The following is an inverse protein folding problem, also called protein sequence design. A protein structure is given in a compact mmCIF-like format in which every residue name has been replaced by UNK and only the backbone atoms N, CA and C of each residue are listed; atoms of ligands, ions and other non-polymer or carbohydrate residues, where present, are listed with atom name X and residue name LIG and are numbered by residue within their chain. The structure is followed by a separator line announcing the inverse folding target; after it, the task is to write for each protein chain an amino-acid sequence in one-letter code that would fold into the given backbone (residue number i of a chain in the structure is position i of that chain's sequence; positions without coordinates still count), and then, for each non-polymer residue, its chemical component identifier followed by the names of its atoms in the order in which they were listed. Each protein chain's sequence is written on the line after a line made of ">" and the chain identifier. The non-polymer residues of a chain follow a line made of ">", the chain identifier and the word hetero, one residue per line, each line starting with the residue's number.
data_IF_697453039236
#
_entry.id   IF_697453039236
#
_cell.length_a   1.000
_cell.length_b   1.000
_cell.length_c   1.000
_cell.angle_alpha   90.00
_cell.angle_beta   90.00
_cell.angle_gamma   90.00
#
_symmetry.space_group_name_H-M   'P 1'
#
loop_
_entity.id
_entity.type
_entity.pdbx_description
1 polymer ?
#
# COMPACT_ATOMS: atom_id res chain seq x y z
N UNK A 1 6.99 51.92 -70.55
CA UNK A 1 7.64 51.80 -69.61
C UNK A 1 7.97 51.79 -68.38
N UNK A 2 8.65 50.84 -68.56
CA UNK A 2 9.60 49.94 -67.24
C UNK A 2 8.49 48.61 -66.34
N UNK A 3 8.93 47.95 -66.44
CA UNK A 3 9.91 46.53 -66.11
C UNK A 3 9.69 46.40 -65.05
N UNK A 4 9.32 44.48 -64.55
CA UNK A 4 9.47 43.54 -64.07
C UNK A 4 10.51 44.68 -62.68
N UNK A 5 9.44 43.91 -61.51
CA UNK A 5 10.32 43.46 -60.18
C UNK A 5 9.53 42.64 -59.54
N UNK A 6 9.36 41.77 -59.84
CA UNK A 6 9.19 40.12 -59.28
C UNK A 6 10.21 40.20 -58.13
N UNK A 7 10.25 40.35 -56.98
CA UNK A 7 11.17 40.09 -56.34
C UNK A 7 11.15 38.60 -55.91
N UNK A 8 12.15 37.82 -56.91
CA UNK A 8 12.31 36.17 -56.39
C UNK A 8 13.15 36.38 -55.01
N UNK A 9 12.82 36.38 -53.72
CA UNK A 9 13.30 36.15 -52.43
C UNK A 9 13.36 34.55 -52.65
N UNK A 10 14.22 34.24 -53.48
CA UNK A 10 14.26 32.34 -53.79
C UNK A 10 15.33 32.49 -52.79
N UNK A 11 14.85 31.43 -51.44
CA UNK A 11 16.58 30.97 -50.70
C UNK A 11 17.71 30.63 -51.37
N UNK A 12 18.20 30.97 -51.47
CA UNK A 12 20.01 30.88 -51.78
C UNK A 12 19.98 29.25 -51.74
N UNK A 13 20.83 28.74 -52.22
CA UNK A 13 21.44 27.26 -52.18
C UNK A 13 22.15 27.36 -50.46
N UNK A 14 23.07 28.26 -50.25
CA UNK A 14 23.45 28.32 -49.15
C UNK A 14 22.40 28.36 -47.46
N UNK A 15 21.38 29.09 -47.81
CA UNK A 15 20.31 29.13 -47.38
C UNK A 15 19.54 28.04 -46.90
N UNK A 16 19.03 27.49 -48.04
CA UNK A 16 19.10 26.10 -47.71
C UNK A 16 19.59 24.86 -47.39
N UNK A 17 20.62 24.89 -47.20
CA UNK A 17 21.91 23.70 -46.81
C UNK A 17 21.65 24.47 -45.35
N UNK A 18 22.20 25.52 -45.05
CA UNK A 18 21.92 26.10 -43.22
C UNK A 18 20.70 25.70 -42.73
N UNK A 19 19.58 25.69 -43.24
CA UNK A 19 18.01 25.25 -43.08
C UNK A 19 18.04 23.63 -42.51
N UNK A 20 18.21 22.85 -43.94
CA UNK A 20 18.81 21.23 -43.77
C UNK A 20 19.76 21.00 -41.95
N UNK A 21 20.88 21.67 -42.19
CA UNK A 21 21.53 21.67 -41.04
C UNK A 21 20.85 22.00 -39.72
N UNK A 22 20.27 22.73 -39.36
CA UNK A 22 19.62 22.85 -38.01
C UNK A 22 18.34 22.19 -38.34
N UNK A 23 17.83 21.59 -39.45
CA UNK A 23 16.60 21.00 -38.79
C UNK A 23 17.22 19.20 -38.41
N UNK A 24 18.69 18.66 -39.08
CA UNK A 24 18.89 17.43 -38.80
C UNK A 24 19.39 17.69 -37.65
N UNK A 25 19.75 18.45 -36.35
CA UNK A 25 20.46 19.23 -35.50
C UNK A 25 19.16 18.75 -34.43
N UNK A 26 18.57 19.69 -34.38
CA UNK A 26 16.67 19.60 -33.85
C UNK A 26 15.68 18.23 -33.84
N UNK A 27 16.16 17.63 -35.29
CA UNK A 27 15.86 15.89 -34.75
C UNK A 27 17.04 15.15 -34.47
N UNK A 28 18.40 15.35 -34.07
CA UNK A 28 19.45 14.51 -33.47
C UNK A 28 19.10 14.69 -31.77
N UNK A 29 18.43 15.72 -31.74
CA UNK A 29 17.86 16.50 -29.85
C UNK A 29 17.15 15.64 -29.60
N UNK A 30 15.78 16.12 -30.67
CA UNK A 30 14.62 14.77 -30.36
C UNK A 30 14.66 13.72 -30.14
N UNK A 31 15.59 12.97 -31.22
CA UNK A 31 15.57 11.70 -30.59
C UNK A 31 16.20 11.06 -29.84
N UNK A 32 17.58 11.76 -29.09
CA UNK A 32 18.30 11.81 -27.83
C UNK A 32 16.99 11.94 -26.68
N UNK A 33 16.24 12.77 -26.48
CA UNK A 33 15.18 13.36 -25.51
C UNK A 33 13.94 11.85 -25.68
N UNK A 34 13.85 10.89 -26.72
CA UNK A 34 12.56 9.82 -26.56
C UNK A 34 13.75 9.23 -26.15
N UNK A 35 14.81 8.69 -26.50
CA UNK A 35 15.84 7.84 -25.90
C UNK A 35 15.05 7.68 -24.49
N UNK A 36 16.07 9.17 -23.87
CA UNK A 36 15.95 9.47 -22.40
C UNK A 36 14.33 8.91 -21.89
N UNK A 37 13.41 9.35 -22.55
CA UNK A 37 12.34 9.35 -22.54
C UNK A 37 11.64 7.63 -22.12
N UNK A 38 11.76 6.79 -23.18
CA UNK A 38 12.10 5.61 -23.10
C UNK A 38 12.60 4.81 -21.82
N UNK A 39 13.67 5.29 -21.72
CA UNK A 39 14.14 4.59 -20.52
C UNK A 39 13.68 5.45 -19.07
N UNK A 40 13.38 6.28 -18.85
CA UNK A 40 12.48 6.76 -17.93
C UNK A 40 11.14 5.88 -17.76
N UNK A 41 10.31 5.60 -18.86
CA UNK A 41 9.39 5.11 -18.73
C UNK A 41 9.77 3.51 -18.41
N UNK A 42 11.07 2.96 -18.64
CA UNK A 42 11.25 2.09 -18.28
C UNK A 42 11.38 1.45 -16.39
N UNK A 43 12.12 2.84 -15.94
CA UNK A 43 12.46 2.57 -14.89
C UNK A 43 11.02 2.73 -13.99
N UNK A 44 10.11 3.44 -14.58
CA UNK A 44 9.02 3.72 -13.74
C UNK A 44 8.30 2.56 -14.01
N UNK A 45 7.56 1.78 -14.94
CA UNK A 45 7.76 0.03 -14.60
C UNK A 45 8.20 -0.52 -13.76
N UNK A 46 9.21 -0.76 -13.84
CA UNK A 46 9.91 -1.45 -12.59
C UNK A 46 9.88 -1.52 -11.58
N UNK A 47 10.26 0.01 -10.94
CA UNK A 47 9.16 0.66 -9.98
C UNK A 47 7.92 0.12 -9.21
N UNK A 48 7.25 0.35 -10.28
CA UNK A 48 5.48 -0.29 -10.28
C UNK A 48 5.89 -1.56 -10.21
N UNK A 49 6.12 -2.29 -10.53
CA UNK A 49 6.51 -3.78 -10.03
C UNK A 49 6.59 -3.94 -8.99
N UNK A 50 8.04 -3.13 -8.17
CA UNK A 50 8.34 -3.37 -6.95
C UNK A 50 6.93 -2.94 -6.03
N UNK A 51 6.66 -2.10 -6.19
CA UNK A 51 5.76 -1.65 -5.11
C UNK A 51 4.32 -2.43 -5.41
N UNK A 52 3.77 -3.61 -6.39
CA UNK A 52 3.26 -5.32 -6.50
C UNK A 52 3.70 -5.87 -5.29
N UNK A 53 5.15 -5.90 -5.72
CA UNK A 53 5.05 -7.05 -4.97
C UNK A 53 5.24 -6.70 -3.82
N UNK A 54 5.72 -5.78 -3.19
CA UNK A 54 5.42 -5.35 -1.82
C UNK A 54 4.27 -4.75 -1.24
N UNK A 55 3.11 -4.53 -1.86
CA UNK A 55 1.81 -5.02 -1.60
C UNK A 55 1.28 -6.28 -1.77
N UNK A 56 1.80 -7.06 -2.26
CA UNK A 56 1.79 -8.80 -2.35
C UNK A 56 2.57 -9.80 -0.65
N UNK A 57 3.10 -8.79 -0.40
CA UNK A 57 3.71 -9.33 0.48
C UNK A 57 3.32 -8.73 1.95
N UNK A 58 2.55 -7.20 1.44
CA UNK A 58 1.87 -7.22 3.05
C UNK A 58 0.83 -7.71 3.07
N UNK A 59 -0.41 -8.02 1.52
CA UNK A 59 -1.52 -8.35 1.88
C UNK A 59 -1.13 -9.84 3.01
N UNK A 60 -0.41 -10.69 2.60
CA UNK A 60 0.01 -11.76 2.74
C UNK A 60 0.38 -11.57 4.61
N UNK A 61 1.27 -10.79 5.26
CA UNK A 61 1.13 -9.95 6.48
C UNK A 61 0.05 -10.27 7.02
N UNK A 62 -0.73 -9.54 6.52
CA UNK A 62 -2.00 -8.42 7.33
C UNK A 62 -3.12 -10.24 7.39
N UNK A 63 -2.78 -10.83 6.37
CA UNK A 63 -3.88 -12.11 6.59
C UNK A 63 -3.14 -13.24 7.77
N UNK A 64 -1.59 -13.13 7.75
CA UNK A 64 -1.05 -13.76 9.31
C UNK A 64 -1.92 -12.83 10.11
N UNK A 65 -1.43 -11.72 11.00
CA UNK A 65 -1.78 -10.91 12.05
C UNK A 65 -3.21 -11.28 11.83
N UNK A 66 -4.36 -10.84 11.04
CA UNK A 66 -5.75 -11.40 11.19
C UNK A 66 -6.02 -12.63 11.61
N UNK A 67 -5.33 -13.90 11.20
CA UNK A 67 -5.51 -15.35 11.57
C UNK A 67 -5.13 -14.91 13.24
N UNK A 68 -3.43 -14.46 13.87
CA UNK A 68 -3.45 -14.04 14.73
C UNK A 68 -4.61 -13.71 15.68
N UNK A 69 -4.89 -12.61 15.44
CA UNK A 69 -5.83 -11.99 16.32
C UNK A 69 -7.16 -12.36 16.62
N UNK A 70 -7.60 -13.68 15.57
CA UNK A 70 -8.79 -14.82 15.63
C UNK A 70 -8.32 -15.28 16.53
N UNK A 71 -7.17 -16.04 16.59
CA UNK A 71 -6.85 -17.27 17.70
C UNK A 71 -6.55 -17.04 19.19
N UNK A 72 -5.97 -15.27 19.14
CA UNK A 72 -6.19 -14.79 20.41
C UNK A 72 -7.64 -14.41 21.10
N UNK A 73 -8.09 -14.00 19.87
CA UNK A 73 -9.80 -13.84 20.47
C UNK A 73 -10.26 -15.06 21.41
N UNK A 74 -10.12 -16.12 20.95
CA UNK A 74 -10.33 -17.16 21.25
C UNK A 74 -9.99 -17.74 22.58
N UNK A 75 -8.69 -17.73 22.83
CA UNK A 75 -7.92 -17.78 23.87
C UNK A 75 -8.43 -16.91 24.99
N UNK A 76 -8.86 -15.76 24.83
CA UNK A 76 -9.71 -14.51 25.44
C UNK A 76 -11.08 -14.67 26.25
N UNK A 77 -11.99 -15.34 25.25
CA UNK A 77 -12.97 -15.85 25.59
C UNK A 77 -12.95 -17.41 26.35
N UNK A 78 -12.02 -18.02 26.27
CA UNK A 78 -11.53 -19.18 26.86
C UNK A 78 -11.05 -18.31 28.60
N UNK A 79 -10.34 -17.53 28.64
CA UNK A 79 -9.97 -17.31 29.63
C UNK A 79 -11.05 -16.61 30.53
N UNK A 80 -12.09 -16.08 29.60
CA UNK A 80 -13.04 -14.78 30.48
C UNK A 80 -13.94 -16.14 31.31
N UNK A 81 -14.41 -17.12 30.12
CA UNK A 81 -15.56 -18.18 30.75
C UNK A 81 -14.13 -19.39 32.02
N UNK A 82 -13.55 -19.10 31.97
CA UNK A 82 -12.52 -19.90 33.31
C UNK A 82 -13.03 -18.71 34.51
N UNK A 83 -12.93 -17.31 34.27
CA UNK A 83 -12.60 -16.24 35.30
C UNK A 83 -14.29 -16.27 35.54
N UNK A 84 -15.37 -16.65 35.07
CA UNK A 84 -16.38 -16.25 35.39
C UNK A 84 -16.67 -17.81 36.38
N UNK A 85 -16.69 -18.87 35.59
CA UNK A 85 -16.83 -19.92 36.24
C UNK A 85 -15.98 -20.18 37.87
N UNK A 86 -14.54 -19.76 38.09
CA UNK A 86 -13.71 -19.67 39.34
C UNK A 86 -14.32 -18.57 39.85
N UNK A 87 -15.47 -17.39 39.57
CA UNK A 87 -15.74 -16.51 40.53
C UNK A 87 -17.13 -16.92 41.00
N UNK A 88 -18.03 -18.45 39.92
CA UNK A 88 -18.95 -18.99 40.58
C UNK A 88 -18.57 -19.56 41.97
N UNK A 89 -17.59 -20.47 41.31
CA UNK A 89 -16.88 -21.54 42.42
C UNK A 89 -16.48 -20.64 43.48
N UNK A 90 -16.09 -19.41 43.95
CA UNK A 90 -15.38 -18.68 44.83
C UNK A 90 -17.18 -18.16 45.91
N UNK A 91 -17.74 -18.05 44.83
CA UNK A 91 -19.33 -17.51 45.40
C UNK A 91 -19.82 -18.63 46.13
N UNK A 92 -19.50 -19.86 45.93
CA UNK A 92 -20.55 -20.95 46.28
C UNK A 92 -19.59 -21.31 47.31
N UNK A 93 -18.22 -21.08 47.50
CA UNK A 93 -17.24 -21.34 48.59
C UNK A 93 -17.54 -20.43 49.64
N UNK A 94 -17.90 -19.45 49.33
CA UNK A 94 -18.72 -18.27 50.48
C UNK A 94 -19.43 -18.56 50.84
N UNK A 95 -20.84 -18.88 50.35
CA UNK A 95 -21.82 -19.07 50.78
C UNK A 95 -21.96 -20.30 51.94
N UNK A 96 -20.64 -21.49 51.70
CA UNK A 96 -21.17 -22.64 52.30
C UNK A 96 -20.12 -22.29 53.75
N UNK A 97 -18.84 -21.74 53.32
CA UNK A 97 -18.14 -20.77 54.40
C UNK A 97 -19.00 -20.31 55.60
N UNK A 98 -20.16 -19.32 54.85
CA UNK A 98 -20.97 -18.34 55.72
C UNK A 98 -21.95 -19.83 56.47
N UNK A 99 -22.93 -20.73 56.09
CA UNK A 99 -23.52 -21.82 56.54
C UNK A 99 -22.44 -22.73 57.84
N UNK A 100 -21.21 -22.18 57.29
CA UNK A 100 -20.68 -23.37 58.28
C UNK A 100 -19.94 -22.45 59.92
N UNK A 101 -20.32 -21.55 59.67
CA UNK A 101 -20.53 -19.91 60.86
C UNK A 101 -18.94 -19.91 61.38
N UNK A 102 -18.50 -19.69 62.56
CA UNK A 102 -17.29 -19.58 63.47
C UNK A 102 -16.11 -20.85 62.38
N UNK A 103 -16.68 -21.94 62.14
CA UNK A 103 -15.68 -22.50 61.78
C UNK A 103 -15.24 -22.54 60.04
N UNK A 104 -16.00 -21.58 59.58
CA UNK A 104 -15.93 -21.48 57.80
C UNK A 104 -15.00 -20.23 58.03
N UNK A 105 -14.44 -19.48 58.87
CA UNK A 105 -13.95 -17.56 59.06
C UNK A 105 -12.95 -17.84 57.82
N UNK A 106 -12.21 -19.23 58.19
CA UNK A 106 -10.66 -18.80 57.36
C UNK A 106 -10.80 -19.23 55.79
N UNK A 107 -12.18 -20.40 55.69
CA UNK A 107 -12.74 -19.75 54.49
C UNK A 107 -12.99 -19.18 53.78
N UNK A 108 -13.57 -18.74 54.22
CA UNK A 108 -14.79 -17.17 53.90
C UNK A 108 -13.29 -16.21 52.98
N UNK A 109 -12.59 -15.83 53.79
CA UNK A 109 -11.58 -15.05 53.69
C UNK A 109 -10.39 -15.58 52.59
N UNK A 110 -10.44 -17.14 52.15
CA UNK A 110 -9.43 -17.22 50.67
C UNK A 110 -10.44 -17.51 49.53
N UNK A 111 -12.21 -17.66 50.04
CA UNK A 111 -13.07 -17.49 48.73
C UNK A 111 -13.73 -16.24 48.48
N UNK A 112 -13.10 -15.36 49.62
CA UNK A 112 -13.04 -13.85 48.60
C UNK A 112 -11.83 -13.30 48.30
N UNK A 113 -10.79 -13.84 48.52
CA UNK A 113 -9.50 -13.28 47.90
C UNK A 113 -9.51 -14.06 46.36
N UNK A 114 -10.28 -15.48 46.09
CA UNK A 114 -10.33 -16.24 44.86
C UNK A 114 -11.27 -15.06 44.00
N UNK A 115 -12.42 -14.99 44.97
CA UNK A 115 -12.99 -13.32 43.66
C UNK A 115 -12.92 -12.49 43.42
N UNK A 116 -12.31 -11.77 43.92
CA UNK A 116 -11.49 -10.77 43.63
C UNK A 116 -10.38 -11.22 42.52
N UNK A 117 -9.34 -12.01 42.46
CA UNK A 117 -8.90 -12.60 41.44
C UNK A 117 -9.40 -12.49 40.11
N UNK A 118 -10.57 -13.76 40.73
CA UNK A 118 -11.02 -13.92 39.41
C UNK A 118 -11.87 -12.72 38.71
N UNK A 119 -12.30 -12.00 39.19
CA UNK A 119 -12.77 -10.74 38.79
C UNK A 119 -11.85 -9.18 38.28
N UNK A 120 -10.42 -9.62 38.70
CA UNK A 120 -9.34 -9.00 38.14
C UNK A 120 -9.13 -9.48 37.09
N UNK A 121 -9.02 -10.57 36.51
CA UNK A 121 -9.02 -11.41 35.61
C UNK A 121 -9.93 -11.34 34.29
N UNK A 122 -11.14 -11.27 34.61
CA UNK A 122 -12.15 -10.83 33.81
C UNK A 122 -11.78 -9.44 33.12
N UNK A 123 -11.54 -8.69 34.13
CA UNK A 123 -11.47 -7.18 33.75
C UNK A 123 -10.02 -7.38 32.62
N UNK A 124 -9.34 -7.86 33.16
CA UNK A 124 -7.74 -7.95 32.46
C UNK A 124 -8.29 -8.39 31.11
N UNK A 125 -8.53 -9.32 31.02
CA UNK A 125 -9.36 -9.88 29.50
C UNK A 125 -10.43 -9.36 28.86
N UNK A 126 -10.89 -7.95 29.43
CA UNK A 126 -11.95 -7.54 28.65
C UNK A 126 -10.87 -6.20 28.30
N UNK A 127 -9.77 -5.81 28.96
CA UNK A 127 -9.11 -4.75 28.92
C UNK A 127 -8.00 -5.39 26.99
N UNK A 128 -7.73 -6.46 27.57
CA UNK A 128 -6.67 -7.36 26.11
C UNK A 128 -7.63 -7.37 24.97
N UNK A 129 -8.90 -7.68 25.12
CA UNK A 129 -9.62 -7.39 24.02
C UNK A 129 -10.23 -5.96 23.27
N UNK A 130 -10.17 -5.30 24.16
CA UNK A 130 -10.35 -4.28 23.47
C UNK A 130 -9.08 -3.55 22.98
N UNK A 131 -8.04 -4.11 23.05
CA UNK A 131 -6.66 -3.62 22.77
C UNK A 131 -6.11 -4.80 21.04
N UNK A 132 -6.95 -6.09 20.94
CA UNK A 132 -6.94 -6.67 19.55
C UNK A 132 -8.38 -5.91 19.20
N UNK A 133 -9.02 -5.76 19.12
CA UNK A 133 -10.40 -4.79 18.22
C UNK A 133 -9.58 -3.69 17.74
N UNK A 134 -9.08 -2.82 19.08
CA UNK A 134 -8.10 -1.75 18.04
C UNK A 134 -7.26 -1.79 17.05
N UNK A 135 -6.31 -3.19 17.43
CA UNK A 135 -5.56 -3.74 16.45
C UNK A 135 -6.32 -4.19 14.76
N UNK A 136 -7.09 -5.02 15.30
CA UNK A 136 -7.39 -5.32 13.79
C UNK A 136 -8.69 -4.37 12.85
N UNK A 137 -8.77 -2.97 13.64
CA UNK A 137 -8.95 -1.70 13.02
C UNK A 137 -8.06 -1.25 12.28
N UNK A 138 -6.94 -0.88 13.05
CA UNK A 138 -5.67 -0.47 12.36
C UNK A 138 -5.44 -1.55 11.16
N UNK A 139 -5.53 -2.69 11.12
CA UNK A 139 -4.60 -3.85 10.52
C UNK A 139 -5.96 -3.98 8.67
N UNK A 140 -7.23 -3.09 9.10
CA UNK A 140 -7.94 -2.88 8.03
C UNK A 140 -7.86 -1.57 7.64
N UNK A 141 -7.67 -0.65 8.06
CA UNK A 141 -6.97 0.35 7.59
C UNK A 141 -5.96 0.02 6.55
N UNK A 142 -4.97 -0.33 7.07
CA UNK A 142 -3.92 -1.02 6.57
C UNK A 142 -4.06 -1.41 4.58
N UNK A 143 -4.95 -2.90 5.00
CA UNK A 143 -5.56 -3.28 3.42
C UNK A 143 -6.30 -2.40 3.00
N UNK A 144 -6.97 -1.19 3.42
CA UNK A 144 -7.33 -0.33 2.02
C UNK A 144 -6.76 0.25 1.80
N UNK A 145 -5.40 0.92 2.52
CA UNK A 145 -4.65 1.55 1.72
C UNK A 145 -3.76 0.93 0.61
N UNK A 146 -3.16 -0.46 0.96
CA UNK A 146 -2.83 -1.32 0.15
C UNK A 146 -3.60 -1.63 -1.22
N UNK A 147 -4.96 -1.92 -1.02
CA UNK A 147 -5.88 -1.98 -2.32
C UNK A 147 -5.75 -0.44 -3.05
N UNK A 148 -5.15 0.86 -2.05
CA UNK A 148 -5.30 1.89 -2.68
C UNK A 148 -3.93 2.06 -3.10
N UNK A 149 -3.11 1.68 -3.19
CA UNK A 149 -1.68 1.63 -3.62
C UNK A 149 -2.01 0.73 -5.22
N UNK A 150 -2.34 -0.45 -4.99
CA UNK A 150 -2.21 -1.49 -5.93
C UNK A 150 -3.18 -0.67 -7.41
N UNK A 151 -4.43 0.02 -6.95
CA UNK A 151 -5.09 0.81 -7.89
C UNK A 151 -4.19 2.11 -8.47
N UNK A 152 -3.28 2.29 -8.24
CA UNK A 152 -2.21 4.03 -8.12
C UNK A 152 -1.48 3.13 -9.58
N UNK A 153 -0.87 2.16 -8.71
CA UNK A 153 0.11 1.21 -9.70
C UNK A 153 -0.50 0.83 -10.73
N UNK A 154 -1.80 0.46 -10.83
CA UNK A 154 -2.32 -0.48 -11.97
C UNK A 154 -2.55 1.33 -13.05
N UNK A 155 -2.32 2.41 -12.40
CA UNK A 155 -2.98 3.55 -13.37
C UNK A 155 -1.63 3.89 -13.82
N UNK A 156 -0.67 3.61 -12.72
CA UNK A 156 0.84 3.98 -13.24
C UNK A 156 0.98 3.63 -14.40
N UNK A 157 1.09 1.95 -14.08
CA UNK A 157 1.21 0.45 -15.19
C UNK A 157 1.05 1.55 -16.68
N UNK A 158 -0.65 1.95 -16.80
CA UNK A 158 -1.13 2.41 -18.40
C UNK A 158 -0.58 3.76 -18.69
N UNK A 159 -0.29 4.58 -17.86
CA UNK A 159 0.61 5.97 -18.42
C UNK A 159 1.89 5.76 -18.39
N UNK A 160 2.26 4.39 -18.38
CA UNK A 160 3.75 4.44 -18.65
C UNK A 160 3.91 3.53 -20.24
N UNK A 161 2.58 2.86 -19.97
CA UNK A 161 2.68 2.37 -21.47
C UNK A 161 2.09 2.74 -22.60
N UNK A 162 1.24 4.00 -22.62
CA UNK A 162 0.73 5.08 -23.24
C UNK A 162 2.22 5.78 -23.42
N UNK A 163 3.28 6.36 -22.41
CA UNK A 163 4.46 7.16 -22.51
C UNK A 163 5.53 6.06 -24.06
N UNK A 164 5.73 5.28 -23.29
CA UNK A 164 6.54 3.76 -24.17
C UNK A 164 6.35 3.96 -25.65
N UNK A 165 4.48 3.77 -25.97
CA UNK A 165 3.77 3.81 -27.24
C UNK A 165 4.10 5.56 -27.65
N UNK A 166 4.09 6.46 -27.33
CA UNK A 166 4.68 8.18 -27.77
C UNK A 166 5.98 7.80 -28.31
N UNK A 167 6.66 7.65 -27.19
CA UNK A 167 8.04 7.64 -27.54
C UNK A 167 8.58 6.92 -28.73
N UNK A 168 8.26 5.73 -28.90
CA UNK A 168 8.78 4.92 -29.87
C UNK A 168 7.57 5.73 -31.55
N UNK A 169 6.98 6.21 -31.33
CA UNK A 169 6.01 6.81 -32.28
C UNK A 169 6.39 8.06 -32.85
N UNK A 170 7.51 8.84 -31.64
CA UNK A 170 8.57 10.03 -32.20
C UNK A 170 9.29 9.71 -32.90
N UNK A 171 10.29 8.48 -32.20
CA UNK A 171 11.19 7.73 -32.57
C UNK A 171 11.19 7.21 -34.44
N UNK A 172 10.21 7.25 -34.52
CA UNK A 172 10.11 6.36 -36.16
C UNK A 172 10.00 7.61 -37.20
N UNK A 173 9.28 8.53 -36.23
CA UNK A 173 9.11 9.54 -37.26
C UNK A 173 10.35 10.92 -37.29
N UNK A 174 11.34 10.66 -36.24
CA UNK A 174 12.75 11.04 -36.37
C UNK A 174 13.37 10.37 -37.44
N UNK A 175 13.37 8.93 -37.65
CA UNK A 175 13.85 8.39 -38.60
C UNK A 175 13.56 8.58 -39.92
N UNK A 176 12.29 8.50 -40.03
CA UNK A 176 11.49 9.61 -41.25
C UNK A 176 12.00 10.50 -41.75
N UNK A 177 12.32 11.26 -40.64
CA UNK A 177 12.59 13.07 -40.91
C UNK A 177 14.22 12.62 -41.62
N UNK A 178 14.94 12.22 -40.62
CA UNK A 178 16.11 12.13 -41.09
C UNK A 178 16.58 11.41 -42.49
N UNK A 179 15.77 10.51 -42.92
CA UNK A 179 16.26 10.41 -44.01
C UNK A 179 15.58 10.90 -45.46
N UNK A 180 14.94 11.96 -44.98
CA UNK A 180 14.56 12.89 -46.08
C UNK A 180 15.19 14.15 -46.25
N UNK A 181 16.00 14.98 -45.09
CA UNK A 181 16.90 15.70 -45.06
C UNK A 181 18.18 15.40 -45.31
N UNK A 182 18.84 14.12 -45.39
CA UNK A 182 20.20 13.33 -45.65
C UNK A 182 19.68 12.86 -47.08
#
# INVERSE_FOLDING_TARGET
>A
MNAYAYSDDGMTASDAAAHDHSIAEAVGETAARASQGAEAAQVARDAMNQVEESSQVLERRVEALTDASQRINAILSTIEAIASQTNLLALNATIEAARAGEAGRGFAVVAGEVKALAGQTAKATEDIAARIAALDNEVKEILDGVRGSGQSVARGKEAVDQMTQATQEVAHQLNNLRTKVG
#
